data_IF_860354193605
#
_entry.id   IF_860354193605
#
_cell.length_a   1.000
_cell.length_b   1.000
_cell.length_c   1.000
_cell.angle_alpha   90.00
_cell.angle_beta   90.00
_cell.angle_gamma   90.00
#
_symmetry.space_group_name_H-M   'P 1'
#
loop_
_entity.id
_entity.type
_entity.pdbx_description
1 polymer ?
#
# COMPACT_ATOMS: atom_id res chain seq x y z
N UNK A 1 6.13 -3.64 18.10
CA UNK A 1 4.90 -3.91 17.10
C UNK A 1 3.17 -4.09 16.41
N UNK A 2 2.63 -3.34 17.65
CA UNK A 2 1.27 -4.61 17.85
C UNK A 2 0.33 -4.13 17.07
N UNK A 3 0.30 -3.12 15.83
CA UNK A 3 -0.71 -2.68 15.31
C UNK A 3 -0.58 -2.69 13.71
N UNK A 4 0.08 -3.58 13.12
CA UNK A 4 0.83 -3.91 11.82
C UNK A 4 -0.63 -4.95 11.05
N UNK A 5 -1.14 -4.13 10.70
CA UNK A 5 -1.85 -4.94 9.83
C UNK A 5 -1.77 -5.87 9.30
N UNK A 6 -2.67 -6.81 8.35
CA UNK A 6 -2.36 -8.34 8.07
C UNK A 6 -2.04 -7.50 6.72
N UNK A 7 -0.92 -8.63 6.59
CA UNK A 7 0.00 -8.83 5.29
C UNK A 7 -1.44 -9.48 4.48
N UNK A 8 -2.53 -9.10 3.23
CA UNK A 8 -3.08 -9.62 2.51
C UNK A 8 -2.52 -10.57 1.24
N UNK A 9 -1.36 -10.07 0.54
CA UNK A 9 -0.38 -10.31 -0.45
C UNK A 9 0.53 -11.48 -0.28
N UNK A 10 0.51 -12.71 -1.07
CA UNK A 10 1.33 -13.52 -1.00
C UNK A 10 2.53 -12.58 -1.70
N UNK A 11 3.94 -13.46 -0.93
CA UNK A 11 5.09 -12.95 -1.91
C UNK A 11 5.21 -13.23 -3.59
N UNK A 12 4.64 -14.74 -3.47
CA UNK A 12 4.50 -15.37 -5.22
C UNK A 12 3.87 -14.41 -6.05
N UNK A 13 2.43 -13.56 -5.52
CA UNK A 13 1.85 -12.33 -6.18
C UNK A 13 2.78 -11.18 -6.11
N UNK A 14 3.13 -10.71 -5.29
CA UNK A 14 4.19 -10.01 -6.03
C UNK A 14 5.49 -9.99 -6.38
N UNK A 15 5.65 -10.98 -6.34
CA UNK A 15 7.18 -11.37 -7.46
C UNK A 15 6.69 -11.70 -8.72
N UNK A 16 5.55 -12.49 -9.33
CA UNK A 16 4.71 -12.36 -10.63
C UNK A 16 4.06 -11.22 -10.75
N UNK A 17 3.60 -10.27 -10.34
CA UNK A 17 3.22 -8.91 -10.74
C UNK A 17 4.55 -8.24 -11.39
N UNK A 18 5.84 -8.35 -10.67
CA UNK A 18 6.85 -7.38 -10.51
C UNK A 18 6.93 -6.00 -9.68
N UNK A 19 6.53 -6.21 -8.37
CA UNK A 19 6.12 -5.34 -7.70
C UNK A 19 7.79 -4.61 -7.24
N UNK A 20 8.44 -3.24 -8.02
CA UNK A 20 9.21 -2.76 -6.91
C UNK A 20 9.55 -3.10 -5.38
N UNK A 21 10.29 -2.86 -4.82
CA UNK A 21 10.83 -3.39 -3.50
C UNK A 21 9.94 -2.24 -2.49
N UNK A 22 10.15 -1.07 -2.68
CA UNK A 22 9.62 0.05 -2.41
C UNK A 22 8.16 -0.43 -1.83
N UNK A 23 7.40 -0.72 -3.33
CA UNK A 23 5.95 -1.02 -3.31
C UNK A 23 5.48 -2.34 -2.56
N UNK A 24 6.34 -2.99 -1.45
CA UNK A 24 5.59 -4.32 -1.14
C UNK A 24 5.30 -3.99 0.25
N UNK A 25 4.18 -3.30 0.43
CA UNK A 25 4.21 -3.13 1.54
C UNK A 25 2.60 -4.08 1.92
N UNK A 26 2.14 -3.50 2.97
CA UNK A 26 1.09 -3.93 3.46
C UNK A 26 -0.39 -4.22 2.33
N UNK A 27 -0.26 -2.62 1.77
CA UNK A 27 -0.80 -2.21 0.80
C UNK A 27 -0.82 -2.91 -0.49
N UNK A 28 0.16 -3.54 -0.66
CA UNK A 28 0.03 -4.06 -2.26
C UNK A 28 -0.85 -5.00 -2.67
N UNK A 29 -1.80 -5.08 -1.84
CA UNK A 29 -2.82 -6.44 -2.49
C UNK A 29 -3.65 -5.12 -3.46
N UNK A 30 -3.92 -3.82 -2.84
CA UNK A 30 -4.61 -3.30 -3.59
C UNK A 30 -3.47 -2.52 -4.72
N UNK A 31 -2.43 -2.93 -4.86
CA UNK A 31 -1.90 -2.40 -6.35
C UNK A 31 -1.82 -3.15 -7.39
N UNK A 32 -1.74 -4.69 -7.38
CA UNK A 32 -2.17 -5.32 -8.09
C UNK A 32 -3.33 -5.15 -9.37
N UNK A 33 -4.44 -5.02 -8.67
CA UNK A 33 -5.65 -4.04 -9.66
C UNK A 33 -5.32 -3.38 -10.00
N UNK A 34 -5.04 -2.54 -9.69
CA UNK A 34 -5.15 -1.35 -9.77
C UNK A 34 -3.77 -0.82 -11.51
N UNK A 35 -2.85 -1.81 -11.07
CA UNK A 35 -1.55 -1.90 -11.84
C UNK A 35 -2.41 -2.68 -12.96
N UNK A 36 -3.10 -3.83 -13.04
CA UNK A 36 -3.93 -4.72 -14.07
C UNK A 36 -5.00 -3.05 -15.01
N UNK A 37 -5.49 -2.65 -14.38
CA UNK A 37 -6.32 -1.55 -14.76
C UNK A 37 -5.31 -1.03 -15.73
N UNK A 38 -4.47 -0.35 -14.86
CA UNK A 38 -3.80 0.86 -15.76
C UNK A 38 -2.85 0.07 -17.31
N UNK A 39 -3.03 -0.87 -17.07
CA UNK A 39 -2.39 -1.94 -18.00
C UNK A 39 -3.59 -1.86 -19.34
N UNK A 40 -4.62 -2.32 -18.99
CA UNK A 40 -5.62 -2.52 -19.98
C UNK A 40 -5.89 -1.53 -20.23
N UNK A 41 -5.92 -0.10 -19.64
CA UNK A 41 -6.08 1.23 -20.37
C UNK A 41 -5.51 2.12 -20.63
N UNK A 42 -4.42 1.59 -20.86
CA UNK A 42 -2.97 2.51 -21.92
C UNK A 42 -2.71 3.70 -20.43
N UNK A 43 -3.11 3.61 -18.96
CA UNK A 43 -2.84 4.67 -18.04
C UNK A 43 -3.17 5.81 -18.38
N UNK A 44 -4.51 5.71 -18.59
CA UNK A 44 -5.37 6.84 -18.68
C UNK A 44 -5.87 7.36 -17.51
N UNK A 45 -5.24 8.66 -17.35
CA UNK A 45 -5.70 9.16 -16.09
C UNK A 45 -7.15 9.53 -14.95
N UNK A 46 -8.51 8.69 -16.18
CA UNK A 46 -9.58 9.10 -16.01
C UNK A 46 -10.39 7.34 -15.88
N UNK A 47 -9.28 6.88 -16.39
CA UNK A 47 -9.78 5.59 -15.74
C UNK A 47 -9.15 4.91 -14.59
N UNK A 48 -10.03 3.92 -13.77
CA UNK A 48 -8.83 3.55 -12.80
C UNK A 48 -8.99 4.41 -11.08
N UNK A 49 -9.75 5.28 -11.57
CA UNK A 49 -9.67 6.24 -10.61
C UNK A 49 -10.22 5.47 -9.06
N UNK A 50 -11.49 4.72 -9.06
CA UNK A 50 -11.47 4.05 -7.26
C UNK A 50 -10.63 2.91 -6.72
N UNK A 51 -9.81 2.21 -7.75
CA UNK A 51 -8.55 1.14 -7.27
C UNK A 51 -7.36 2.55 -7.18
N UNK A 52 -6.94 3.49 -7.38
CA UNK A 52 -6.06 4.61 -7.14
C UNK A 52 -6.69 5.11 -6.08
N UNK A 53 -7.97 5.49 -6.13
CA UNK A 53 -8.42 6.26 -4.57
C UNK A 53 -8.17 5.18 -3.48
N UNK A 54 -8.45 4.05 -3.46
CA UNK A 54 -8.50 3.27 -2.67
C UNK A 54 -7.12 2.61 -2.42
N UNK A 55 -6.29 2.76 -3.17
CA UNK A 55 -4.72 2.85 -3.27
C UNK A 55 -4.32 3.49 -1.77
N UNK A 56 -4.56 5.06 -2.59
CA UNK A 56 -3.66 6.08 -1.70
C UNK A 56 -4.50 6.11 -0.40
N UNK A 57 -5.75 5.64 -0.31
CA UNK A 57 -6.39 5.75 1.42
C UNK A 57 -5.98 4.48 1.70
N UNK A 58 -5.24 3.44 1.43
CA UNK A 58 -4.52 2.68 2.52
C UNK A 58 -2.67 3.02 3.11
N UNK A 59 -2.22 3.83 1.55
CA UNK A 59 -0.91 4.39 2.08
C UNK A 59 -1.08 5.70 3.11
N UNK A 60 -2.14 6.35 3.24
CA UNK A 60 -2.04 7.55 4.08
C UNK A 60 -2.97 6.61 5.53
N UNK A 61 -3.56 5.77 5.41
CA UNK A 61 -3.81 5.24 7.11
C UNK A 61 -2.12 4.45 7.39
N UNK A 62 -1.58 3.73 6.60
CA UNK A 62 -0.45 3.53 7.00
C UNK A 62 0.65 4.28 7.51
N UNK A 63 0.72 5.60 6.72
CA UNK A 63 1.27 7.04 7.10
C UNK A 63 0.97 7.00 8.51
N UNK A 64 -0.32 7.21 8.52
CA UNK A 64 -1.01 8.01 10.58
C UNK A 64 -0.50 6.47 11.21
N UNK A 65 -0.24 5.40 10.99
CA UNK A 65 0.00 4.43 11.66
C UNK A 65 1.45 4.36 12.06
N UNK A 66 2.54 4.77 11.34
CA UNK A 66 3.46 5.31 11.11
C UNK A 66 3.83 5.98 12.21
N UNK A 67 3.21 7.54 12.32
CA UNK A 67 3.30 9.01 12.69
C UNK A 67 3.31 8.59 14.22
N UNK A 68 1.71 8.27 14.29
CA UNK A 68 1.35 7.53 15.52
C UNK A 68 2.68 6.47 17.04
N UNK A 69 3.16 5.77 16.29
CA UNK A 69 4.59 4.72 16.58
C UNK A 69 5.45 5.74 16.64
N UNK A 70 5.97 6.29 16.01
CA UNK A 70 7.21 7.20 16.17
C UNK A 70 6.67 8.58 17.46
N UNK A 71 5.11 9.12 17.14
CA UNK A 71 5.15 9.76 18.95
C UNK A 71 4.55 9.48 19.89
N UNK A 72 4.71 7.64 19.89
CA UNK A 72 4.99 6.65 20.85
C UNK A 72 6.31 6.86 21.81
N UNK A 73 7.15 6.35 20.49
CA UNK A 73 8.52 6.36 20.67
C UNK A 73 8.75 7.11 21.28
N UNK A 74 9.15 8.47 20.94
CA UNK A 74 9.12 9.88 21.64
C UNK A 74 8.66 9.94 23.06
N UNK A 75 7.66 9.78 23.63
CA UNK A 75 6.78 9.82 24.31
C UNK A 75 7.58 9.01 25.69
N UNK A 76 8.11 7.43 25.06
CA UNK A 76 8.62 6.29 25.97
C UNK A 76 10.00 7.14 25.99
N UNK A 77 10.99 7.96 25.50
CA UNK A 77 12.13 8.31 25.77
C UNK A 77 12.04 9.71 26.53
N UNK A 78 11.29 10.12 26.54
CA UNK A 78 11.38 11.32 27.60
C UNK A 78 11.06 10.92 29.17
#
# INVERSE_FOLDING_TARGET
MADAPEMKATQQDMAKSRIPLEYRDYCAHLLLPLNKCRGETFYLPWKCENERHEYEKCQYDDYKRRMRALQKAKEDEE
#
